data_IF_027218856019
#
_entry.id   IF_027218856019
#
_cell.length_a   1.000
_cell.length_b   1.000
_cell.length_c   1.000
_cell.angle_alpha   90.00
_cell.angle_beta   90.00
_cell.angle_gamma   90.00
#
_symmetry.space_group_name_H-M   'P 1'
#
loop_
_entity.id
_entity.type
_entity.pdbx_description
1 polymer ?
#
# COMPACT_ATOMS: atom_id res chain seq x y z
N UNK A 1 -15.11 15.84 -52.75
CA UNK A 1 -15.96 15.47 -51.57
C UNK A 1 -15.36 14.28 -51.13
N UNK A 2 -14.41 13.30 -50.46
CA UNK A 2 -13.42 12.81 -50.27
C UNK A 2 -13.99 12.03 -48.79
N UNK A 3 -14.79 10.85 -48.55
CA UNK A 3 -15.87 10.45 -47.22
C UNK A 3 -14.76 9.55 -47.07
N UNK A 4 -13.82 9.72 -45.17
CA UNK A 4 -13.11 9.28 -44.56
C UNK A 4 -13.92 7.66 -43.82
N UNK A 5 -14.18 6.85 -43.75
CA UNK A 5 -14.47 6.02 -43.12
C UNK A 5 -13.69 5.31 -41.91
N UNK A 6 -13.55 5.86 -40.71
CA UNK A 6 -12.74 5.05 -40.08
C UNK A 6 -12.96 3.67 -39.45
N UNK A 7 -12.88 2.78 -39.89
CA UNK A 7 -12.18 1.24 -39.62
C UNK A 7 -11.02 0.92 -39.35
N UNK A 8 -11.19 1.15 -38.45
CA UNK A 8 -10.15 -0.42 -37.39
C UNK A 8 -10.11 0.50 -35.89
N UNK A 9 -10.57 0.03 -35.09
CA UNK A 9 -10.08 0.58 -33.52
C UNK A 9 -10.37 -1.17 -32.34
N UNK A 10 -11.13 -1.77 -33.20
CA UNK A 10 -11.81 -2.99 -32.09
C UNK A 10 -10.86 -4.30 -32.12
N UNK A 11 -9.87 -4.38 -32.92
CA UNK A 11 -8.83 -5.36 -33.25
C UNK A 11 -7.99 -5.30 -32.13
N UNK A 12 -7.18 -4.18 -32.07
CA UNK A 12 -6.04 -3.90 -31.16
C UNK A 12 -6.19 -4.12 -29.70
N UNK A 13 -7.66 -3.68 -29.22
CA UNK A 13 -8.49 -3.39 -28.14
C UNK A 13 -8.51 -4.95 -27.27
N UNK A 14 -8.78 -5.70 -28.09
CA UNK A 14 -9.05 -7.18 -27.63
C UNK A 14 -7.44 -8.12 -27.85
N UNK A 15 -6.90 -7.98 -28.86
CA UNK A 15 -5.45 -8.27 -28.44
C UNK A 15 -4.97 -8.04 -27.08
N UNK A 16 -4.91 -6.79 -26.87
CA UNK A 16 -4.26 -6.45 -26.04
C UNK A 16 -5.20 -6.61 -24.72
N UNK A 17 -6.36 -7.01 -23.92
CA UNK A 17 -7.17 -7.49 -23.26
C UNK A 17 -6.93 -8.26 -22.95
N UNK A 18 -6.86 -9.44 -23.67
CA UNK A 18 -6.41 -10.91 -24.17
C UNK A 18 -4.86 -11.71 -23.54
N UNK A 19 -4.05 -10.47 -24.20
CA UNK A 19 -2.68 -10.84 -23.78
C UNK A 19 -2.63 -10.42 -22.06
N UNK A 20 -2.97 -9.21 -21.68
CA UNK A 20 -3.15 -8.88 -19.77
C UNK A 20 -3.86 -9.95 -19.77
N UNK A 21 -4.72 -10.46 -20.04
CA UNK A 21 -5.72 -11.58 -19.28
C UNK A 21 -4.80 -12.96 -18.70
N UNK A 22 -3.90 -13.47 -20.00
CA UNK A 22 -2.81 -13.89 -20.01
C UNK A 22 -1.62 -14.03 -18.79
N UNK A 23 -1.40 -12.83 -18.82
CA UNK A 23 0.03 -12.50 -17.90
C UNK A 23 -0.99 -11.94 -16.59
N UNK A 24 -1.74 -11.66 -16.54
CA UNK A 24 -2.70 -11.70 -14.94
C UNK A 24 -3.58 -12.54 -14.86
N UNK A 25 -3.40 -13.60 -15.37
CA UNK A 25 -4.54 -14.65 -15.17
C UNK A 25 -4.15 -14.99 -13.43
N UNK A 26 -3.45 -14.97 -12.44
CA UNK A 26 -3.83 -15.15 -11.10
C UNK A 26 -4.82 -14.11 -10.53
N UNK A 27 -4.96 -12.85 -11.02
CA UNK A 27 -5.12 -11.67 -10.57
C UNK A 27 -6.91 -11.96 -10.97
N UNK A 28 -7.12 -12.32 -12.11
CA UNK A 28 -8.50 -12.62 -12.72
C UNK A 28 -8.81 -13.93 -12.39
N UNK A 29 -8.25 -14.73 -12.03
CA UNK A 29 -8.72 -16.21 -11.39
C UNK A 29 -9.24 -15.67 -9.63
N UNK A 30 -8.44 -14.80 -9.35
CA UNK A 30 -8.80 -14.69 -7.55
C UNK A 30 -10.08 -13.41 -7.77
N UNK A 31 -9.87 -12.63 -8.45
CA UNK A 31 -11.62 -11.64 -8.52
C UNK A 31 -12.76 -12.39 -8.66
N UNK A 32 -12.32 -13.67 -9.74
CA UNK A 32 -13.19 -14.64 -10.54
C UNK A 32 -14.00 -15.52 -9.10
N UNK A 33 -12.99 -15.67 -7.84
CA UNK A 33 -13.57 -16.67 -6.96
C UNK A 33 -14.26 -15.52 -6.04
N UNK A 34 -13.59 -14.32 -5.79
CA UNK A 34 -14.03 -13.55 -5.26
C UNK A 34 -16.40 -12.94 -5.74
N UNK A 35 -15.90 -12.88 -7.01
CA UNK A 35 -17.44 -13.07 -7.57
C UNK A 35 -17.99 -13.81 -7.38
N UNK A 36 -17.65 -14.89 -7.52
CA UNK A 36 -18.42 -16.30 -7.35
C UNK A 36 -19.00 -16.66 -5.98
N UNK A 37 -17.61 -16.42 -4.73
CA UNK A 37 -18.22 -15.94 -3.82
C UNK A 37 -19.53 -14.99 -3.04
N UNK A 38 -19.23 -13.97 -3.60
CA UNK A 38 -20.56 -12.74 -3.89
C UNK A 38 -21.24 -13.26 -4.60
N UNK A 39 -21.38 -13.83 -5.64
CA UNK A 39 -22.77 -14.34 -6.30
C UNK A 39 -23.68 -15.51 -5.54
N UNK A 40 -22.69 -16.07 -5.26
CA UNK A 40 -23.33 -17.02 -4.43
C UNK A 40 -23.78 -17.16 -3.16
N UNK A 41 -23.66 -16.12 -2.27
CA UNK A 41 -24.11 -15.45 -0.97
C UNK A 41 -25.57 -14.86 -1.18
N UNK A 42 -25.15 -13.54 -2.95
CA UNK A 42 -26.77 -13.29 -3.03
C UNK A 42 -27.21 -13.88 -3.77
N UNK A 43 -26.96 -15.45 -4.07
CA UNK A 43 -27.76 -16.31 -4.73
C UNK A 43 -28.80 -16.99 -3.38
N UNK A 44 -28.15 -17.26 -2.43
CA UNK A 44 -28.28 -18.02 -1.64
C UNK A 44 -29.19 -16.96 -0.69
N UNK A 45 -29.06 -15.61 -0.24
CA UNK A 45 -29.79 -14.81 0.55
C UNK A 45 -31.34 -14.83 -0.47
N UNK A 46 -31.28 -15.01 -1.50
CA UNK A 46 -33.05 -15.35 -2.12
C UNK A 46 -33.40 -16.47 -2.26
N UNK A 47 -33.05 -17.81 -1.91
CA UNK A 47 -33.20 -19.11 -1.39
C UNK A 47 -33.40 -19.42 0.00
N UNK A 48 -33.93 -18.72 1.22
CA UNK A 48 -34.70 -19.62 2.17
C UNK A 48 -33.26 -19.86 3.10
N UNK A 49 -33.62 -19.46 4.33
CA UNK A 49 -33.02 -20.26 5.56
C UNK A 49 -32.98 -21.70 5.95
N UNK A 50 -31.94 -22.27 5.64
CA UNK A 50 -32.23 -23.84 6.73
C UNK A 50 -31.18 -23.54 7.70
N UNK A 51 -31.19 -23.84 8.92
CA UNK A 51 -30.11 -23.91 9.95
C UNK A 51 -29.19 -24.83 9.95
N UNK A 52 -27.70 -25.29 10.17
CA UNK A 52 -27.01 -26.00 9.87
C UNK A 52 -27.22 -26.77 11.32
N UNK A 53 -27.71 -28.05 11.87
CA UNK A 53 -28.03 -29.06 12.69
C UNK A 53 -26.41 -28.90 13.60
N UNK A 54 -26.17 -29.02 14.90
CA UNK A 54 -25.34 -29.50 15.82
C UNK A 54 -24.94 -30.83 15.72
N UNK A 55 -24.34 -31.27 15.93
CA UNK A 55 -23.51 -32.33 16.50
C UNK A 55 -22.19 -33.27 16.39
N UNK A 56 -20.75 -32.53 17.64
CA UNK A 56 -20.31 -33.80 18.14
C UNK A 56 -19.62 -32.51 19.52
N UNK A 57 -20.08 -32.46 20.60
CA UNK A 57 -20.20 -33.36 21.69
C UNK A 57 -18.83 -33.35 22.39
N UNK A 58 -19.38 -33.80 23.51
CA UNK A 58 -18.00 -33.95 24.62
C UNK A 58 -17.38 -33.08 25.36
N UNK A 59 -16.98 -32.55 26.62
CA UNK A 59 -18.30 -32.58 28.18
C UNK A 59 -18.09 -32.00 29.01
N UNK A 60 -18.85 -31.03 29.35
CA UNK A 60 -19.34 -31.08 30.74
C UNK A 60 -18.29 -30.43 32.45
N UNK A 61 -18.75 -29.54 32.49
CA UNK A 61 -18.73 -29.52 34.25
C UNK A 61 -19.14 -28.38 35.24
N UNK A 62 -20.66 -29.01 35.65
CA UNK A 62 -20.75 -28.52 36.87
C UNK A 62 -21.11 -26.46 37.40
N UNK A 63 -22.65 -26.79 37.37
CA UNK A 63 -22.93 -25.56 37.78
C UNK A 63 -22.76 -25.31 39.34
N UNK A 64 -22.64 -23.92 40.36
CA UNK A 64 -23.38 -23.80 41.48
C UNK A 64 -23.44 -22.38 41.72
N UNK A 65 -24.61 -22.18 42.11
CA UNK A 65 -24.80 -21.15 43.52
C UNK A 65 -25.02 -19.31 43.03
N UNK A 66 -25.50 -18.79 43.69
CA UNK A 66 -25.89 -17.74 43.30
C UNK A 66 -26.80 -16.68 44.35
N UNK A 67 -27.17 -15.26 44.62
CA UNK A 67 -27.89 -14.45 46.16
C UNK A 67 -26.62 -14.28 46.79
N UNK A 68 -26.60 -12.67 47.63
CA UNK A 68 -27.55 -11.73 47.19
C UNK A 68 -26.97 -10.25 47.05
N UNK A 69 -27.60 -9.39 46.79
CA UNK A 69 -28.31 -8.23 47.09
C UNK A 69 -27.07 -6.95 47.88
N UNK A 70 -26.51 -5.79 47.52
CA UNK A 70 -27.59 -4.64 47.51
C UNK A 70 -26.83 -3.35 49.01
N UNK A 71 -26.91 -2.37 48.35
CA UNK A 71 -26.60 -1.63 47.57
C UNK A 71 -24.90 -0.54 48.26
N UNK A 72 -25.13 0.64 47.67
CA UNK A 72 -25.49 2.04 47.04
C UNK A 72 -24.69 2.92 46.85
N UNK A 73 -25.44 4.10 46.60
CA UNK A 73 -24.03 5.15 46.39
C UNK A 73 -23.93 6.41 47.63
N UNK A 74 -23.88 8.10 47.11
CA UNK A 74 -23.16 8.49 46.70
C UNK A 74 -21.74 9.33 46.69
N UNK A 75 -21.78 10.45 45.71
CA UNK A 75 -20.53 11.26 45.69
C UNK A 75 -19.30 10.69 45.14
N UNK A 76 -18.70 10.97 43.59
CA UNK A 76 -18.74 12.26 43.10
C UNK A 76 -17.73 12.90 43.07
N UNK A 77 -15.98 12.29 43.06
CA UNK A 77 -14.78 13.13 42.52
C UNK A 77 -14.34 12.75 41.30
N UNK A 78 -13.87 13.57 40.14
CA UNK A 78 -13.25 13.22 39.04
C UNK A 78 -11.72 12.25 39.69
N UNK A 79 -11.85 11.41 38.85
CA UNK A 79 -10.32 10.67 38.09
C UNK A 79 -10.10 10.76 37.04
N UNK A 80 -9.80 11.37 35.97
CA UNK A 80 -9.33 11.43 34.77
C UNK A 80 -7.64 10.92 34.30
N UNK A 81 -7.38 9.73 35.00
CA UNK A 81 -6.00 9.04 34.60
C UNK A 81 -6.67 8.03 33.51
N UNK A 82 -6.47 8.31 32.06
CA UNK A 82 -5.95 7.51 31.00
C UNK A 82 -4.47 7.20 31.43
N UNK A 83 -3.69 6.04 31.37
CA UNK A 83 -2.68 5.84 31.73
C UNK A 83 -1.70 6.00 30.59
N UNK A 84 -0.63 6.09 31.19
CA UNK A 84 0.71 6.37 30.33
C UNK A 84 1.12 5.15 29.48
N UNK A 85 0.48 5.11 28.69
CA UNK A 85 1.19 3.79 27.71
C UNK A 85 2.08 4.27 27.34
N UNK A 86 3.60 4.11 27.92
CA UNK A 86 4.81 3.70 27.63
C UNK A 86 5.47 3.77 26.12
N UNK A 87 5.51 4.81 25.15
CA UNK A 87 5.49 4.63 23.86
C UNK A 87 7.13 3.82 23.87
N UNK A 88 7.50 2.71 24.23
CA UNK A 88 8.28 1.96 23.49
C UNK A 88 8.42 2.34 22.05
N UNK A 89 9.96 2.79 21.71
CA UNK A 89 10.42 3.80 20.72
C UNK A 89 11.04 2.34 19.85
N UNK A 90 9.97 0.85 19.19
CA UNK A 90 10.63 0.04 18.50
C UNK A 90 11.08 0.73 17.35
N UNK A 91 12.14 0.57 17.14
CA UNK A 91 13.32 1.19 15.84
C UNK A 91 12.76 0.54 14.12
N UNK A 92 11.75 0.15 14.37
CA UNK A 92 11.36 -0.50 13.12
C UNK A 92 11.00 0.45 11.97
N UNK A 93 11.67 0.72 11.16
CA UNK A 93 11.32 1.39 9.58
C UNK A 93 9.93 0.53 9.04
N UNK A 94 8.94 1.33 8.62
CA UNK A 94 8.07 0.24 8.80
C UNK A 94 7.18 1.13 7.28
N UNK A 95 7.44 0.42 6.16
CA UNK A 95 7.24 0.66 4.93
C UNK A 95 5.19 0.24 4.71
N UNK A 96 4.41 1.39 4.67
CA UNK A 96 2.82 0.79 4.38
C UNK A 96 2.52 0.98 2.77
N UNK A 97 2.26 0.11 1.77
CA UNK A 97 1.74 0.99 0.95
C UNK A 97 0.25 1.11 0.98
N UNK A 98 -0.47 1.81 0.57
CA UNK A 98 -2.10 2.19 -0.05
C UNK A 98 -2.23 1.87 -1.65
N UNK A 99 -3.78 2.06 -1.68
CA UNK A 99 -4.08 1.81 -3.10
C UNK A 99 -3.16 3.22 -4.00
N UNK A 100 -3.28 4.08 -3.53
CA UNK A 100 -2.62 5.52 -4.17
C UNK A 100 -1.49 5.92 -4.12
N UNK A 101 -0.57 5.44 -2.92
CA UNK A 101 0.57 6.35 -1.87
C UNK A 101 1.29 4.83 -1.56
N UNK A 102 2.62 5.38 -0.84
CA UNK A 102 3.46 4.78 0.06
C UNK A 102 4.21 5.42 1.09
N UNK A 103 3.57 5.40 2.12
CA UNK A 103 3.74 5.89 3.32
C UNK A 103 4.92 5.21 4.02
N UNK A 104 6.46 5.95 4.16
CA UNK A 104 7.11 5.27 4.53
C UNK A 104 7.59 5.93 6.03
N UNK A 105 7.95 5.20 6.98
CA UNK A 105 8.19 5.57 8.47
C UNK A 105 9.65 5.31 8.98
N UNK A 106 10.20 6.38 9.49
CA UNK A 106 11.75 7.04 9.55
C UNK A 106 12.29 5.97 10.49
N UNK A 107 13.38 5.16 10.07
CA UNK A 107 13.88 4.58 11.65
C UNK A 107 14.57 5.52 12.13
N UNK A 108 15.93 4.64 12.58
CA UNK A 108 17.03 5.78 13.19
C UNK A 108 18.26 5.86 11.81
N UNK A 109 18.01 7.03 11.89
CA UNK A 109 19.36 7.65 11.07
C UNK A 109 19.20 7.61 9.53
N UNK A 110 17.39 7.48 9.43
CA UNK A 110 16.98 7.96 7.94
C UNK A 110 16.61 9.28 7.62
N UNK A 111 17.03 9.31 6.35
CA UNK A 111 16.63 11.07 5.86
C UNK A 111 15.67 10.75 4.92
N UNK A 112 14.95 11.75 4.83
CA UNK A 112 14.01 12.40 3.34
C UNK A 112 14.70 11.56 2.40
N UNK A 113 15.75 12.10 1.60
CA UNK A 113 16.27 11.06 0.69
C UNK A 113 16.44 9.16 0.97
N UNK A 114 16.16 9.00 1.92
CA UNK A 114 16.34 7.52 2.12
C UNK A 114 14.60 6.52 2.23
N UNK A 115 13.92 7.73 2.66
CA UNK A 115 12.42 7.19 2.46
C UNK A 115 11.88 7.87 0.94
N UNK A 116 12.33 8.53 0.46
CA UNK A 116 12.32 8.51 -1.07
C UNK A 116 12.97 7.63 -2.15
N UNK A 117 13.97 7.10 -1.44
CA UNK A 117 14.85 5.54 -1.08
C UNK A 117 13.56 4.44 -1.60
N UNK A 118 12.85 4.48 0.26
CA UNK A 118 12.26 2.92 -0.05
C UNK A 118 11.09 3.38 -0.77
N UNK A 119 10.42 4.33 -0.91
CA UNK A 119 8.76 4.20 -1.36
C UNK A 119 9.24 4.13 -2.95
N UNK A 120 10.12 4.60 -3.48
CA UNK A 120 10.97 4.20 -5.09
C UNK A 120 11.04 2.72 -5.49
N UNK A 121 11.99 2.12 -4.86
CA UNK A 121 11.94 0.90 -4.58
C UNK A 121 10.91 -0.25 -4.64
N UNK A 122 9.72 0.35 -3.77
CA UNK A 122 8.96 -0.30 -3.44
C UNK A 122 7.53 -0.60 -4.47
N UNK A 123 7.80 0.71 -5.41
CA UNK A 123 6.95 0.98 -6.58
C UNK A 123 8.00 0.36 -8.09
N UNK A 124 9.00 0.58 -8.23
CA UNK A 124 9.78 -0.36 -8.84
C UNK A 124 9.44 -2.24 -9.03
N UNK A 125 9.18 -2.61 -7.56
CA UNK A 125 9.35 -3.78 -7.55
C UNK A 125 8.65 -4.57 -8.42
N UNK A 126 7.20 -3.91 -8.44
CA UNK A 126 6.20 -4.13 -9.50
C UNK A 126 6.27 -3.92 -10.42
N UNK A 127 6.58 -2.21 -10.67
CA UNK A 127 7.19 -1.91 -11.96
C UNK A 127 8.40 -1.75 -12.47
N UNK A 128 8.96 -3.09 -12.90
CA UNK A 128 10.10 -3.34 -13.25
C UNK A 128 10.47 -2.25 -14.61
N UNK A 129 11.48 -1.67 -14.78
CA UNK A 129 11.82 -0.75 -15.58
C UNK A 129 13.45 -0.92 -16.04
N UNK A 130 13.81 -1.61 -17.11
CA UNK A 130 15.28 -1.75 -17.35
C UNK A 130 15.80 -0.98 -18.08
N UNK A 131 15.07 -0.04 -18.25
CA UNK A 131 15.48 1.72 -19.15
C UNK A 131 16.03 2.85 -17.89
N UNK A 132 16.16 2.01 -16.32
CA UNK A 132 16.15 2.62 -15.30
C UNK A 132 17.52 2.74 -14.97
N UNK A 133 18.88 3.29 -15.29
CA UNK A 133 19.80 3.33 -15.05
C UNK A 133 20.13 4.04 -13.66
N UNK A 134 21.37 3.74 -12.97
CA UNK A 134 21.36 4.26 -11.56
C UNK A 134 20.95 6.42 -11.29
N UNK A 135 21.90 6.55 -12.62
CA UNK A 135 21.77 8.19 -12.65
C UNK A 135 20.24 8.09 -12.96
N UNK A 136 19.32 7.09 -13.26
CA UNK A 136 17.71 7.93 -13.28
C UNK A 136 17.58 7.63 -12.18
N UNK A 137 17.89 7.05 -11.03
CA UNK A 137 16.99 6.14 -9.93
C UNK A 137 17.60 7.26 -8.86
N UNK A 138 18.96 8.41 -9.35
CA UNK A 138 18.62 9.10 -7.92
C UNK A 138 18.41 10.48 -8.46
N UNK A 139 17.82 10.59 -9.97
CA UNK A 139 17.28 11.49 -10.26
C UNK A 139 15.82 11.61 -9.33
N UNK A 140 14.91 10.41 -9.52
CA UNK A 140 13.82 9.60 -8.79
C UNK A 140 13.90 10.46 -7.48
N UNK A 141 15.20 9.67 -6.66
CA UNK A 141 15.13 10.24 -5.73
C UNK A 141 15.04 11.60 -5.16
N UNK A 142 15.68 12.37 -5.56
CA UNK A 142 16.14 13.65 -5.25
C UNK A 142 15.03 14.65 -5.60
N UNK A 143 14.06 13.80 -7.14
CA UNK A 143 12.94 14.65 -7.53
C UNK A 143 11.63 14.60 -6.19
N UNK A 144 11.41 13.74 -5.85
CA UNK A 144 10.68 12.62 -4.65
C UNK A 144 10.53 13.58 -3.71
N UNK A 145 11.84 13.63 -3.03
CA UNK A 145 12.80 14.53 -2.12
C UNK A 145 12.19 16.11 -1.95
N UNK A 146 12.27 16.94 -3.53
CA UNK A 146 11.93 17.96 -3.32
C UNK A 146 10.62 18.40 -3.31
N UNK A 147 9.72 17.68 -3.95
CA UNK A 147 8.31 17.69 -4.94
C UNK A 147 7.22 17.13 -3.37
N UNK A 148 7.78 17.17 -2.35
CA UNK A 148 6.82 16.81 -0.92
C UNK A 148 6.78 17.65 0.25
N UNK A 149 5.54 18.47 0.74
CA UNK A 149 5.36 19.30 1.75
C UNK A 149 6.16 18.70 3.26
N UNK A 150 7.33 17.59 3.40
CA UNK A 150 8.20 17.67 4.36
C UNK A 150 8.60 18.51 4.85
N UNK A 151 8.26 19.55 5.65
CA UNK A 151 8.62 20.79 5.83
C UNK A 151 9.77 21.08 7.28
N UNK A 152 10.47 20.26 7.39
CA UNK A 152 11.24 19.54 8.52
C UNK A 152 12.56 18.62 8.04
N UNK A 153 13.69 18.50 9.34
CA UNK A 153 14.67 17.70 9.39
C UNK A 153 13.69 16.07 10.08
N UNK A 154 13.79 15.14 8.67
CA UNK A 154 13.18 13.93 9.13
C UNK A 154 13.82 13.40 10.83
N UNK A 155 12.62 12.60 11.64
CA UNK A 155 13.00 12.22 12.91
C UNK A 155 12.71 10.83 12.69
N UNK A 156 13.14 9.97 14.00
CA UNK A 156 12.57 8.61 14.35
C UNK A 156 11.24 8.81 14.64
N UNK A 157 10.17 7.79 13.73
CA UNK A 157 8.92 8.09 13.65
C UNK A 157 8.16 8.83 13.04
N UNK A 158 8.97 9.98 12.10
CA UNK A 158 8.39 10.47 10.53
C UNK A 158 7.92 9.48 9.47
N UNK A 159 6.82 9.63 9.75
CA UNK A 159 5.85 9.12 8.38
C UNK A 159 5.94 10.16 7.26
N UNK A 160 5.99 9.91 6.26
CA UNK A 160 6.27 10.63 5.11
C UNK A 160 5.61 9.91 4.00
N UNK A 161 4.31 10.67 3.35
CA UNK A 161 3.52 9.49 2.02
C UNK A 161 4.44 10.02 1.10
N UNK A 162 4.70 9.28 0.00
CA UNK A 162 4.49 9.44 -1.57
C UNK A 162 3.98 8.91 -2.66
N UNK A 163 2.86 9.36 -3.21
CA UNK A 163 2.07 9.35 -4.44
C UNK A 163 2.36 8.70 -5.70
N UNK A 164 2.09 7.50 -5.89
CA UNK A 164 2.47 6.92 -6.98
C UNK A 164 2.26 7.29 -8.22
N UNK A 165 1.39 8.23 -8.62
CA UNK A 165 1.29 9.46 -9.35
C UNK A 165 2.55 10.08 -9.24
N UNK A 166 3.13 10.46 -8.58
CA UNK A 166 4.67 11.78 -8.13
C UNK A 166 5.80 10.67 -8.47
N UNK A 167 5.86 9.41 -8.15
CA UNK A 167 6.64 8.28 -8.59
C UNK A 167 6.45 8.05 -9.97
N UNK A 168 5.74 8.03 -10.52
CA UNK A 168 5.47 7.68 -12.26
C UNK A 168 6.00 9.03 -12.63
N UNK A 169 5.80 10.31 -12.35
CA UNK A 169 5.87 11.42 -12.69
C UNK A 169 7.58 12.10 -12.54
N UNK A 170 8.13 11.42 -11.54
CA UNK A 170 9.78 11.24 -11.40
C UNK A 170 10.30 10.15 -12.57
N UNK A 171 10.17 9.43 -12.86
CA UNK A 171 10.21 7.73 -13.70
C UNK A 171 10.50 8.94 -14.63
N UNK A 172 9.02 9.42 -15.43
CA UNK A 172 8.86 9.80 -16.85
C UNK A 172 9.75 11.47 -17.05
N UNK A 173 9.82 12.37 -16.09
CA UNK A 173 11.10 13.50 -15.68
C UNK A 173 12.36 12.92 -15.97
N UNK A 174 12.97 11.37 -15.41
CA UNK A 174 13.94 10.91 -15.52
C UNK A 174 14.73 10.53 -17.00
N UNK A 175 13.61 9.69 -17.31
CA UNK A 175 13.72 9.42 -18.80
C UNK A 175 13.78 10.74 -20.06
N UNK A 176 13.76 11.98 -19.24
CA UNK A 176 13.52 13.20 -20.37
C UNK A 176 15.43 13.47 -19.92
N UNK A 177 15.99 12.89 -19.43
CA UNK A 177 17.39 13.88 -18.89
C UNK A 177 18.32 13.63 -20.12
N UNK A 178 19.33 14.67 -20.59
CA UNK A 178 20.03 14.58 -21.03
C UNK A 178 21.61 13.95 -21.18
N UNK A 179 22.56 13.52 -22.01
CA UNK A 179 23.63 12.77 -21.44
C UNK A 179 24.69 13.66 -20.83
N UNK A 180 24.23 15.00 -20.75
CA UNK A 180 25.11 16.00 -19.64
C UNK A 180 24.32 16.11 -18.11
N UNK A 181 23.44 16.18 -18.04
CA UNK A 181 23.15 15.57 -17.11
C UNK A 181 22.86 14.34 -16.13
N UNK A 182 22.85 13.20 -17.00
CA UNK A 182 23.42 11.42 -16.65
C UNK A 182 24.29 11.70 -16.02
N UNK A 183 25.64 12.59 -16.78
CA UNK A 183 27.05 12.41 -16.53
C UNK A 183 27.63 13.14 -15.08
N UNK A 184 26.65 14.00 -14.81
CA UNK A 184 26.72 14.79 -13.74
C UNK A 184 26.13 14.10 -12.37
N UNK A 185 24.85 13.31 -12.32
CA UNK A 185 24.39 12.23 -11.56
C UNK A 185 25.58 11.03 -11.25
N UNK A 186 26.54 10.50 -12.42
CA UNK A 186 27.10 9.62 -12.15
C UNK A 186 28.07 9.42 -11.06
N UNK A 187 28.50 11.22 -10.76
CA UNK A 187 29.52 11.31 -9.64
C UNK A 187 28.74 11.22 -8.01
N UNK A 188 27.57 10.86 -7.93
CA UNK A 188 26.48 9.98 -6.60
C UNK A 188 26.25 8.74 -7.09
N UNK A 189 26.09 8.49 -8.48
CA UNK A 189 25.80 6.93 -8.38
C UNK A 189 26.75 6.00 -8.22
N UNK A 190 28.23 6.39 -8.19
CA UNK A 190 29.29 5.46 -7.27
C UNK A 190 29.25 6.11 -6.16
N UNK A 191 28.09 6.08 -5.69
CA UNK A 191 28.06 6.46 -3.66
C UNK A 191 27.25 5.97 -2.97
N UNK A 192 25.93 5.44 -3.95
CA UNK A 192 24.70 4.46 -3.53
C UNK A 192 24.65 2.55 -4.20
N UNK A 193 25.16 2.29 -2.95
CA UNK A 193 24.61 0.46 -3.37
C UNK A 193 23.26 0.28 -4.18
N UNK A 194 23.39 -0.42 -5.14
CA UNK A 194 22.75 -0.30 -5.83
C UNK A 194 21.36 -1.16 -5.40
N UNK A 195 20.08 0.02 -5.46
CA UNK A 195 18.69 -0.28 -5.86
C UNK A 195 18.71 -1.73 -6.89
#
# INVERSE_FOLDING_TARGET
MEEYTPETQDESTTEDLKRWFQDNLRIVVSIAIVVVIAGGIYSYSKRGETPLVVEKTTERAIDAESTSTEAEKPADAEVKETPATKQEVSSTATSKETETSFVETAGKNDSLTVLARKAAANYLEKNQDSSLTKEHKIFIEDYLRKNIDAKGGVKVGTSVEFSKDLIEKAIAQSKTLNEKQLKNLEKYSARVSSL
#
